data_IF_220686492563
#
_entry.id   IF_220686492563
#
_cell.length_a   1.000
_cell.length_b   1.000
_cell.length_c   1.000
_cell.angle_alpha   90.00
_cell.angle_beta   90.00
_cell.angle_gamma   90.00
#
_symmetry.space_group_name_H-M   'P 1'
#
loop_
_entity.id
_entity.type
_entity.pdbx_description
1 polymer ?
#
# COMPACT_ATOMS: atom_id res chain seq x y z
N UNK A 1 -15.06 19.48 -13.15
CA UNK A 1 -14.90 20.84 -13.50
C UNK A 1 -15.66 21.63 -12.21
N UNK A 2 -15.22 22.51 -11.49
CA UNK A 2 -16.16 23.48 -10.59
C UNK A 2 -16.36 23.91 -11.31
N UNK A 3 -15.85 25.50 -12.47
CA UNK A 3 -16.38 26.11 -12.99
C UNK A 3 -16.89 26.34 -14.35
N UNK A 4 -17.06 25.19 -15.28
CA UNK A 4 -17.41 24.57 -16.49
C UNK A 4 -18.88 25.25 -16.69
N UNK A 5 -19.80 25.82 -16.24
CA UNK A 5 -20.84 26.27 -16.08
C UNK A 5 -20.54 27.57 -16.67
N UNK A 6 -19.79 28.79 -15.94
CA UNK A 6 -19.07 29.93 -16.10
C UNK A 6 -18.84 30.12 -17.73
N UNK A 7 -18.00 29.00 -17.91
CA UNK A 7 -16.98 29.42 -19.15
C UNK A 7 -18.00 28.90 -19.87
N UNK A 8 -19.18 27.90 -20.04
CA UNK A 8 -19.73 27.55 -20.84
C UNK A 8 -20.29 28.22 -21.98
N UNK A 9 -20.65 29.35 -22.21
CA UNK A 9 -21.42 31.24 -23.08
C UNK A 9 -19.94 31.02 -23.85
N UNK A 10 -18.83 31.20 -23.60
CA UNK A 10 -17.66 31.33 -24.16
C UNK A 10 -17.10 30.43 -25.17
N UNK A 11 -17.30 28.48 -24.52
CA UNK A 11 -17.11 27.64 -25.14
C UNK A 11 -18.03 27.24 -26.21
N UNK A 12 -19.19 27.53 -25.92
CA UNK A 12 -20.22 27.63 -26.71
C UNK A 12 -19.94 28.95 -28.64
N UNK A 13 -19.37 30.00 -27.85
CA UNK A 13 -18.97 31.24 -28.95
C UNK A 13 -17.61 30.38 -29.81
N UNK A 14 -16.67 30.00 -29.01
CA UNK A 14 -15.19 29.63 -29.72
C UNK A 14 -15.21 28.07 -30.43
N UNK A 15 -16.40 26.98 -29.87
CA UNK A 15 -16.20 25.76 -29.91
C UNK A 15 -17.46 25.11 -30.68
N UNK A 16 -18.43 25.71 -30.59
CA UNK A 16 -19.53 25.66 -31.11
C UNK A 16 -20.70 25.42 -30.65
N UNK A 17 -22.18 25.95 -30.72
CA UNK A 17 -23.28 26.12 -30.32
C UNK A 17 -23.87 23.97 -29.70
N UNK A 18 -24.73 23.79 -28.76
CA UNK A 18 -25.67 22.84 -28.26
C UNK A 18 -24.71 22.00 -28.21
N UNK A 19 -23.78 22.45 -27.22
CA UNK A 19 -22.41 21.11 -26.70
C UNK A 19 -21.86 20.87 -27.02
N UNK A 20 -21.59 21.15 -28.32
CA UNK A 20 -20.71 20.47 -29.50
C UNK A 20 -19.04 20.77 -28.78
N UNK A 21 -18.71 21.84 -28.27
CA UNK A 21 -17.70 21.83 -27.45
C UNK A 21 -16.94 21.08 -26.06
N UNK A 22 -18.00 19.84 -26.36
CA UNK A 22 -17.52 18.77 -25.30
C UNK A 22 -16.84 18.03 -26.10
N UNK A 23 -17.33 17.68 -27.33
CA UNK A 23 -17.01 17.00 -28.03
C UNK A 23 -16.10 17.51 -28.82
N UNK A 24 -15.56 17.91 -28.89
CA UNK A 24 -14.04 19.02 -29.43
C UNK A 24 -12.99 19.13 -28.45
N UNK A 25 -13.30 19.39 -27.20
CA UNK A 25 -12.60 19.08 -25.99
C UNK A 25 -12.10 17.67 -25.94
N UNK A 26 -13.24 16.70 -26.04
CA UNK A 26 -12.56 15.13 -25.91
C UNK A 26 -12.20 14.77 -27.29
N UNK A 27 -12.24 15.25 -28.37
CA UNK A 27 -11.11 15.01 -29.44
C UNK A 27 -9.85 15.91 -29.30
N UNK A 28 -9.63 16.86 -28.54
CA UNK A 28 -8.11 17.44 -28.63
C UNK A 28 -7.56 16.42 -27.94
N UNK A 29 -7.97 16.25 -26.39
CA UNK A 29 -7.53 15.31 -25.49
C UNK A 29 -7.37 14.09 -25.98
N UNK A 30 -7.68 13.67 -26.62
CA UNK A 30 -7.55 12.25 -27.19
C UNK A 30 -6.25 11.99 -28.37
N UNK A 31 -6.18 13.40 -29.02
CA UNK A 31 -5.12 13.89 -30.00
C UNK A 31 -3.99 13.55 -29.26
N UNK A 32 -3.95 14.74 -28.12
CA UNK A 32 -2.84 14.68 -26.92
C UNK A 32 -2.52 13.70 -26.70
N UNK A 33 -3.08 12.94 -26.00
CA UNK A 33 -2.96 11.10 -25.59
C UNK A 33 -2.44 9.79 -26.45
N UNK A 34 -2.30 10.36 -28.08
CA UNK A 34 -2.18 9.77 -28.76
C UNK A 34 -0.33 9.62 -28.93
N UNK A 35 0.04 10.88 -28.79
CA UNK A 35 1.62 10.86 -28.86
C UNK A 35 1.92 11.04 -27.98
N UNK A 36 1.49 10.31 -26.47
CA UNK A 36 1.99 11.03 -25.28
C UNK A 36 2.11 9.17 -24.62
N UNK A 37 3.41 8.78 -23.32
CA UNK A 37 3.64 8.03 -23.15
C UNK A 37 2.52 6.52 -22.54
N UNK A 38 2.76 5.25 -23.07
CA UNK A 38 2.12 4.12 -22.42
C UNK A 38 1.68 4.09 -20.89
N UNK A 39 1.34 4.76 -20.04
CA UNK A 39 1.79 4.28 -18.70
C UNK A 39 0.74 3.48 -18.04
N UNK A 40 -0.40 2.74 -18.54
CA UNK A 40 -0.84 1.95 -17.75
C UNK A 40 -0.51 0.56 -18.00
N UNK A 41 0.84 0.71 -18.56
CA UNK A 41 0.92 -0.86 -18.75
C UNK A 41 2.39 -0.82 -17.45
N UNK A 42 2.77 -0.23 -16.61
CA UNK A 42 3.20 -0.29 -15.59
C UNK A 42 2.90 0.33 -13.83
N UNK A 43 1.45 0.03 -14.00
CA UNK A 43 0.20 0.18 -12.99
C UNK A 43 0.59 -1.23 -12.28
N UNK A 44 0.16 -1.11 -11.15
CA UNK A 44 -0.33 -2.59 -10.61
C UNK A 44 -1.32 -3.12 -11.13
N UNK A 45 -1.41 -4.40 -11.29
CA UNK A 45 -3.04 -5.12 -11.29
C UNK A 45 -4.13 -5.62 -10.90
N UNK A 46 -4.85 -4.57 -11.15
CA UNK A 46 -6.27 -4.97 -10.00
C UNK A 46 -6.56 -6.18 -9.65
N UNK A 47 -6.40 -6.96 -8.22
CA UNK A 47 -7.45 -7.84 -7.87
C UNK A 47 -8.34 -8.27 -8.49
N UNK A 48 -8.92 -9.60 -8.41
CA UNK A 48 -10.06 -10.10 -9.31
C UNK A 48 -11.35 -9.72 -8.31
N UNK A 49 -10.63 -10.18 -6.55
CA UNK A 49 -12.09 -9.47 -5.71
C UNK A 49 -11.59 -8.60 -4.65
N UNK A 50 -12.63 -8.13 -4.30
CA UNK A 50 -12.25 -6.94 -2.91
C UNK A 50 -11.50 -7.90 -2.27
N UNK A 51 -11.97 -8.97 -1.15
CA UNK A 51 -10.94 -9.56 -0.65
C UNK A 51 -9.53 -9.72 -0.74
N UNK A 52 -9.53 -10.24 -1.98
CA UNK A 52 -7.59 -10.17 -2.48
C UNK A 52 -7.10 -8.78 -2.10
N UNK A 53 -7.72 -7.63 -2.87
CA UNK A 53 -7.05 -6.24 -2.39
C UNK A 53 -7.00 -5.63 -1.13
N UNK A 54 -8.27 -6.15 -0.20
CA UNK A 54 -8.26 -5.65 1.39
C UNK A 54 -6.72 -6.76 1.88
N UNK A 55 -6.36 -7.68 1.49
CA UNK A 55 -5.17 -8.41 1.57
C UNK A 55 -4.14 -7.78 1.04
N UNK A 56 -3.83 -7.29 0.17
CA UNK A 56 -3.14 -6.65 -0.58
C UNK A 56 -2.75 -5.08 0.17
N UNK A 57 -2.53 -4.92 1.28
CA UNK A 57 -2.10 -3.71 2.37
C UNK A 57 -1.06 -3.09 1.89
N UNK A 58 -0.01 -4.21 1.13
CA UNK A 58 1.36 -3.33 1.04
C UNK A 58 1.55 -2.49 -0.21
N UNK A 59 0.42 -2.61 -1.25
CA UNK A 59 0.48 -1.99 -2.54
C UNK A 59 -1.12 -1.53 -3.05
N UNK A 60 -2.40 -1.31 -1.96
CA UNK A 60 -3.21 -0.87 -2.06
C UNK A 60 -3.73 -0.61 -0.49
N UNK A 61 -4.54 0.98 -0.84
CA UNK A 61 -5.47 1.20 0.03
C UNK A 61 -6.41 2.18 0.00
N UNK A 62 -7.79 1.71 0.88
CA UNK A 62 -9.12 1.99 0.32
C UNK A 62 -9.01 3.93 -0.41
N UNK A 63 -9.96 4.19 -1.25
CA UNK A 63 -10.16 5.01 -1.66
C UNK A 63 -10.77 6.18 -0.36
N UNK A 64 -10.30 7.71 -0.36
CA UNK A 64 -10.88 8.18 0.60
C UNK A 64 -12.32 8.78 0.65
N UNK A 65 -12.49 8.64 -0.81
CA UNK A 65 -14.11 9.30 -1.19
C UNK A 65 -15.00 7.95 -1.52
N UNK A 66 -14.61 6.85 -2.25
CA UNK A 66 -14.89 5.85 -2.12
C UNK A 66 -14.89 4.56 -1.60
N UNK A 67 -15.12 4.57 0.15
CA UNK A 67 -14.65 3.55 0.28
C UNK A 67 -16.36 2.93 1.75
N UNK A 68 -16.22 2.14 2.14
CA UNK A 68 -16.88 1.67 3.40
C UNK A 68 -17.87 2.09 4.31
N UNK A 69 -17.16 3.54 4.51
CA UNK A 69 -17.37 4.30 5.66
C UNK A 69 -18.46 5.38 4.77
N UNK A 70 -17.70 6.02 3.95
CA UNK A 70 -17.67 7.46 3.64
C UNK A 70 -19.12 7.12 2.15
N UNK A 71 -18.76 6.13 1.51
CA UNK A 71 -19.67 5.54 0.30
C UNK A 71 -20.23 6.14 -0.94
N UNK A 72 -19.17 7.66 -0.83
CA UNK A 72 -19.37 8.56 -1.78
C UNK A 72 -18.50 8.20 -3.18
N UNK A 73 -19.41 6.94 -3.99
CA UNK A 73 -19.14 6.60 -4.94
C UNK A 73 -19.57 6.73 -6.10
N UNK A 74 -20.92 7.66 -6.23
CA UNK A 74 -21.42 7.77 -7.26
C UNK A 74 -20.91 9.11 -8.40
N UNK A 75 -20.26 9.76 -7.78
CA UNK A 75 -19.75 10.85 -8.70
C UNK A 75 -18.94 10.26 -9.78
N UNK A 76 -17.78 8.99 -9.49
CA UNK A 76 -16.73 8.68 -10.47
C UNK A 76 -17.26 6.97 -10.45
N UNK A 77 -17.25 6.19 -9.85
CA UNK A 77 -17.45 4.94 -9.64
C UNK A 77 -18.93 4.66 -9.40
N UNK A 78 -20.31 4.99 -9.85
CA UNK A 78 -21.60 4.55 -9.59
C UNK A 78 -21.88 3.01 -9.97
N UNK A 79 -22.18 2.09 -8.86
CA UNK A 79 -22.30 0.78 -8.85
C UNK A 79 -21.02 0.32 -7.95
N UNK A 80 -20.31 0.87 -8.14
CA UNK A 80 -19.02 0.58 -6.78
C UNK A 80 -19.52 0.57 -5.57
N UNK A 81 -19.32 -0.54 -4.65
CA UNK A 81 -19.60 -0.50 -2.60
C UNK A 81 -18.10 0.05 -2.34
N UNK A 82 -16.62 -0.42 -2.56
CA UNK A 82 -15.90 0.06 -2.11
C UNK A 82 -14.70 -0.16 -3.38
N UNK A 83 -13.69 0.95 -3.33
CA UNK A 83 -12.91 1.14 -4.21
C UNK A 83 -11.14 1.26 -3.41
N UNK A 84 -10.55 0.92 -4.05
CA UNK A 84 -8.91 0.85 -3.59
C UNK A 84 -7.44 1.62 -4.49
N UNK A 85 -7.16 2.59 -4.08
CA UNK A 85 -6.04 3.25 -5.02
C UNK A 85 -4.87 3.01 -4.92
N UNK A 86 -3.77 2.92 -5.61
CA UNK A 86 -2.33 2.49 -4.95
C UNK A 86 -1.64 3.51 -4.11
N UNK A 87 -1.25 3.00 -3.19
CA UNK A 87 -0.83 3.86 -2.07
C UNK A 87 0.48 4.41 -2.10
N UNK A 88 1.53 3.73 -3.13
CA UNK A 88 2.71 4.30 -4.01
C UNK A 88 2.54 4.55 -5.70
N UNK A 89 2.81 5.70 -6.41
CA UNK A 89 2.82 5.87 -7.54
C UNK A 89 3.82 4.80 -8.93
N UNK A 90 3.88 4.85 -10.03
CA UNK A 90 4.57 3.72 -10.32
C UNK A 90 5.74 4.26 -10.83
N UNK A 91 6.76 3.45 -11.54
CA UNK A 91 8.02 4.10 -12.03
C UNK A 91 7.80 5.58 -12.82
N UNK A 92 6.63 5.54 -13.62
CA UNK A 92 6.05 6.66 -14.53
C UNK A 92 5.54 8.09 -13.87
N UNK A 93 5.04 7.52 -12.73
CA UNK A 93 4.37 8.49 -11.94
C UNK A 93 2.71 8.13 -11.55
N UNK A 94 2.51 7.30 -12.70
CA UNK A 94 0.60 6.96 -12.34
C UNK A 94 0.36 6.19 -11.54
N UNK A 95 -1.17 6.51 -11.36
CA UNK A 95 -1.78 5.35 -10.18
C UNK A 95 -2.60 4.73 -10.97
N UNK A 96 -3.17 3.95 -9.67
CA UNK A 96 -4.26 2.75 -10.58
C UNK A 96 -5.24 2.84 -9.25
N UNK A 97 -6.84 2.56 -9.57
CA UNK A 97 -7.97 2.50 -8.63
C UNK A 97 -8.34 1.17 -9.44
N UNK A 98 -8.51 0.17 -8.25
CA UNK A 98 -9.77 -0.48 -8.47
C UNK A 98 -10.94 -0.63 -7.72
N UNK A 99 -12.22 -0.74 -8.64
CA UNK A 99 -13.37 -0.68 -7.82
C UNK A 99 -14.39 -1.81 -8.05
N UNK A 100 -14.78 -2.44 -6.76
CA UNK A 100 -15.96 -3.61 -6.47
C UNK A 100 -17.01 -3.55 -6.27
N UNK A 101 -17.74 -4.09 -7.15
CA UNK A 101 -19.33 -3.98 -6.81
C UNK A 101 -19.90 -4.54 -5.83
N UNK A 102 -21.24 -5.17 -5.40
CA UNK A 102 -21.95 -5.52 -4.63
C UNK A 102 -21.54 -6.77 -4.30
N UNK A 103 -21.27 -7.66 -5.34
CA UNK A 103 -20.94 -9.05 -5.79
C UNK A 103 -19.20 -8.95 -5.15
N UNK A 104 -18.56 -7.98 -4.47
CA UNK A 104 -17.24 -8.10 -4.35
C UNK A 104 -16.68 -8.43 -5.58
N UNK A 105 -17.04 -7.91 -6.73
CA UNK A 105 -16.16 -8.63 -8.38
C UNK A 105 -15.58 -7.11 -8.54
N UNK A 106 -14.37 -7.40 -9.75
CA UNK A 106 -13.54 -6.28 -10.24
C UNK A 106 -14.93 -5.19 -11.30
N UNK A 107 -15.38 -4.56 -11.10
CA UNK A 107 -15.99 -3.27 -12.34
C UNK A 107 -14.68 -2.76 -12.97
N UNK A 108 -14.93 -3.29 -14.17
CA UNK A 108 -14.59 -2.77 -15.86
C UNK A 108 -14.67 -1.67 -16.64
N UNK A 109 -13.96 -1.15 -17.42
CA UNK A 109 -14.30 -0.02 -18.36
C UNK A 109 -14.98 -0.83 -19.33
N UNK A 110 -14.50 -1.60 -19.86
CA UNK A 110 -15.35 -2.25 -21.00
C UNK A 110 -16.72 -2.60 -20.61
N UNK A 111 -17.26 -2.86 -19.39
CA UNK A 111 -18.72 -2.88 -19.07
C UNK A 111 -18.95 -1.79 -18.75
N UNK A 112 -18.60 -0.83 -18.05
CA UNK A 112 -19.25 0.37 -17.74
C UNK A 112 -18.22 1.64 -17.59
N UNK A 113 -18.32 2.97 -17.80
CA UNK A 113 -17.86 4.23 -17.99
C UNK A 113 -17.12 4.25 -16.33
N UNK A 114 -17.57 3.27 -15.08
CA UNK A 114 -17.84 3.58 -13.77
C UNK A 114 -16.78 2.45 -12.86
N UNK A 115 -16.16 1.93 -14.17
CA UNK A 115 -15.14 0.88 -13.65
C UNK A 115 -13.65 2.06 -13.06
N UNK A 116 -13.32 0.94 -12.39
CA UNK A 116 -11.83 1.26 -11.90
C UNK A 116 -10.60 1.42 -12.40
N UNK A 117 -9.60 2.81 -12.55
CA UNK A 117 -9.32 2.75 -14.33
C UNK A 117 -7.73 3.14 -13.55
N UNK A 118 -6.95 3.35 -14.84
CA UNK A 118 -5.07 3.74 -14.18
C UNK A 118 -5.96 5.41 -14.34
N UNK A 119 -4.78 5.81 -13.86
CA UNK A 119 -4.82 7.32 -14.05
C UNK A 119 -3.13 7.54 -14.41
N UNK A 120 -2.87 8.68 -15.14
CA UNK A 120 -1.62 8.91 -15.64
C UNK A 120 -0.86 10.13 -14.47
N UNK A 121 -1.83 11.01 -13.40
CA UNK A 121 -0.65 10.94 -12.81
C UNK A 121 -1.51 10.44 -11.38
N UNK A 122 -0.83 10.35 -10.30
CA UNK A 122 -0.96 9.26 -8.97
C UNK A 122 -1.28 10.90 -8.40
N UNK A 123 -2.61 10.47 -7.74
CA UNK A 123 -3.12 11.50 -6.90
C UNK A 123 -2.52 12.14 -5.78
N UNK A 124 -1.30 11.41 -5.22
CA UNK A 124 0.00 12.03 -4.64
C UNK A 124 0.77 12.81 -4.57
N UNK A 125 0.77 12.85 -6.08
CA UNK A 125 2.33 13.05 -6.80
C UNK A 125 3.11 11.93 -6.68
N UNK A 126 4.42 12.41 -7.07
CA UNK A 126 5.19 11.88 -7.11
C UNK A 126 6.48 12.44 -6.62
N UNK A 127 7.60 12.78 -5.83
CA UNK A 127 8.77 13.52 -5.78
C UNK A 127 9.81 13.19 -6.52
N UNK A 128 10.04 13.46 -7.42
CA UNK A 128 10.02 15.60 -6.79
C UNK A 128 9.06 15.80 -7.45
N UNK A 129 8.31 16.96 -6.96
CA UNK A 129 7.16 17.54 -7.11
C UNK A 129 7.15 18.58 -8.44
N UNK A 130 8.15 18.80 -8.51
CA UNK A 130 8.62 20.20 -9.68
C UNK A 130 8.69 19.79 -10.85
N UNK A 131 8.35 18.67 -11.32
CA UNK A 131 8.15 18.24 -12.23
C UNK A 131 6.91 18.06 -13.62
N UNK A 132 6.63 18.12 -14.55
CA UNK A 132 5.64 17.81 -15.60
C UNK A 132 4.94 16.45 -14.93
N UNK A 133 3.55 16.39 -14.46
CA UNK A 133 2.41 15.27 -14.29
C UNK A 133 2.96 14.50 -12.88
N UNK A 134 3.81 15.37 -11.92
CA UNK A 134 4.50 14.84 -10.20
C UNK A 134 3.36 15.91 -9.38
N UNK A 135 2.98 16.48 -9.75
CA UNK A 135 1.74 17.66 -8.84
C UNK A 135 0.81 17.00 -8.24
N UNK A 136 0.87 16.43 -6.66
CA UNK A 136 -0.08 16.49 -6.86
C UNK A 136 -1.64 16.76 -6.57
N UNK A 137 -2.83 15.71 -7.02
CA UNK A 137 -4.30 16.11 -7.08
C UNK A 137 -4.06 16.93 -8.21
N UNK A 138 -3.43 17.93 -8.72
CA UNK A 138 -3.58 18.86 -9.77
C UNK A 138 -3.18 18.46 -11.33
N UNK A 139 -2.49 17.24 -10.89
CA UNK A 139 -1.70 16.92 -12.82
C UNK A 139 -2.84 15.36 -12.93
N UNK A 140 -3.79 14.74 -11.76
CA UNK A 140 -4.30 13.50 -12.02
C UNK A 140 -5.56 14.52 -12.11
N UNK A 141 -5.87 15.66 -11.54
CA UNK A 141 -7.21 16.18 -12.07
C UNK A 141 -7.28 16.80 -13.50
N UNK A 142 -6.23 17.45 -14.24
CA UNK A 142 -5.92 17.93 -15.62
C UNK A 142 -6.16 17.00 -16.70
N UNK A 143 -5.28 15.59 -16.22
CA UNK A 143 -4.99 14.59 -17.18
C UNK A 143 -5.72 13.47 -16.59
N UNK A 144 -6.89 13.43 -16.15
CA UNK A 144 -7.84 12.12 -15.62
C UNK A 144 -8.97 12.52 -15.29
N UNK A 145 -9.26 13.31 -13.90
CA UNK A 145 -10.85 13.68 -13.94
C UNK A 145 -11.41 14.59 -15.29
N UNK A 146 -10.68 15.87 -15.76
CA UNK A 146 -11.16 16.94 -16.43
C UNK A 146 -11.88 16.08 -17.59
N UNK A 147 -10.85 14.78 -18.26
CA UNK A 147 -11.41 14.19 -19.82
C UNK A 147 -12.68 13.45 -19.75
N UNK A 148 -12.99 13.14 -18.43
CA UNK A 148 -13.76 11.80 -18.23
C UNK A 148 -15.42 12.59 -17.97
N UNK A 149 -15.28 14.27 -17.46
CA UNK A 149 -16.53 15.00 -17.78
C UNK A 149 -16.99 15.08 -19.05
N UNK A 150 -15.98 15.99 -19.53
CA UNK A 150 -16.89 16.67 -21.26
C UNK A 150 -16.50 15.14 -22.27
N UNK A 151 -16.01 13.89 -21.68
CA UNK A 151 -15.63 12.97 -22.56
C UNK A 151 -17.21 12.22 -22.42
N UNK A 152 -17.29 11.85 -21.41
CA UNK A 152 -18.47 10.74 -20.97
C UNK A 152 -19.30 11.68 -20.11
N UNK A 153 -19.59 12.02 -18.57
CA UNK A 153 -20.24 12.51 -17.86
C UNK A 153 -20.83 13.80 -18.42
N UNK A 154 -20.86 14.44 -19.50
CA UNK A 154 -21.77 15.38 -19.90
C UNK A 154 -22.22 15.11 -20.87
N UNK A 155 -22.29 14.30 -21.58
CA UNK A 155 -22.33 13.61 -22.74
C UNK A 155 -23.75 13.11 -22.89
N UNK A 156 -24.69 13.08 -23.66
CA UNK A 156 -26.26 12.80 -23.52
C UNK A 156 -26.64 11.01 -23.27
N UNK A 157 -25.43 10.35 -24.07
CA UNK A 157 -25.87 9.12 -23.55
C UNK A 157 -24.71 8.44 -22.64
N UNK A 158 -24.36 9.29 -22.17
CA UNK A 158 -23.02 9.07 -21.38
C UNK A 158 -22.31 7.92 -21.79
N UNK A 159 -22.34 6.77 -21.18
CA UNK A 159 -21.33 5.60 -21.75
C UNK A 159 -21.67 4.92 -22.56
N UNK A 160 -22.70 5.25 -23.57
CA UNK A 160 -23.08 4.63 -24.90
C UNK A 160 -22.05 5.32 -25.96
N UNK A 161 -21.89 6.31 -25.90
CA UNK A 161 -21.44 7.71 -26.69
C UNK A 161 -19.84 7.25 -27.10
N UNK A 162 -19.50 7.32 -28.12
CA UNK A 162 -18.43 7.21 -28.97
C UNK A 162 -17.17 8.12 -28.14
N UNK A 163 -17.30 9.18 -27.79
CA UNK A 163 -16.31 10.12 -27.39
C UNK A 163 -16.36 9.33 -25.67
N UNK A 164 -16.81 8.56 -25.42
CA UNK A 164 -16.26 8.06 -23.50
C UNK A 164 -15.61 6.69 -23.83
N UNK A 165 -16.20 5.62 -25.31
CA UNK A 165 -15.69 5.17 -25.36
C UNK A 165 -13.61 5.26 -25.86
N UNK A 166 -13.80 6.47 -26.55
CA UNK A 166 -12.22 6.95 -26.43
C UNK A 166 -11.69 7.97 -25.61
N UNK A 167 -12.41 7.78 -24.61
CA UNK A 167 -11.99 8.11 -23.18
C UNK A 167 -11.47 6.90 -22.61
N UNK A 168 -12.46 5.64 -22.36
CA UNK A 168 -11.83 4.57 -21.92
C UNK A 168 -10.98 3.43 -22.41
N UNK A 169 -10.58 3.88 -24.03
CA UNK A 169 -9.70 3.71 -24.71
C UNK A 169 -7.87 3.71 -24.29
N UNK A 170 -8.40 5.27 -23.47
CA UNK A 170 -6.97 5.41 -22.97
C UNK A 170 -6.58 5.34 -21.55
N UNK A 171 -7.91 4.66 -20.53
CA UNK A 171 -8.24 4.77 -19.54
C UNK A 171 -8.37 3.33 -19.24
N UNK A 172 -8.30 2.20 -20.04
CA UNK A 172 -9.34 0.87 -19.95
C UNK A 172 -8.29 0.32 -19.16
N UNK A 173 -9.76 -0.17 -17.84
CA UNK A 173 -9.08 -1.16 -16.53
C UNK A 173 -7.61 -2.09 -16.77
N UNK A 174 -7.43 -2.32 -16.01
CA UNK A 174 -6.14 -3.91 -16.21
C UNK A 174 -7.24 -4.62 -15.62
N UNK A 175 -7.04 -6.16 -15.93
CA UNK A 175 -7.69 -6.76 -16.08
C UNK A 175 -6.91 -7.44 -15.02
N UNK A 176 -7.53 -8.69 -14.31
CA UNK A 176 -6.89 -9.08 -12.99
C UNK A 176 -6.31 -10.31 -13.32
N UNK A 177 -6.09 -10.93 -14.51
CA UNK A 177 -5.15 -11.95 -15.42
C UNK A 177 -3.79 -12.07 -14.61
N UNK A 178 -3.16 -11.04 -14.73
CA UNK A 178 -1.85 -11.14 -14.14
C UNK A 178 -1.54 -10.31 -13.16
N UNK A 179 -2.74 -10.19 -12.06
CA UNK A 179 -2.51 -10.23 -10.76
C UNK A 179 -2.11 -11.03 -10.08
N UNK A 180 -0.80 -10.37 -9.08
CA UNK A 180 -0.41 -11.79 -8.03
C UNK A 180 -0.08 -11.36 -6.90
N UNK A 181 -1.27 -11.93 -5.76
CA UNK A 181 -1.27 -11.77 -4.60
C UNK A 181 0.40 -12.11 -3.37
N UNK A 182 0.99 -10.89 -2.95
CA UNK A 182 1.55 -10.47 -2.08
C UNK A 182 1.65 -12.04 -1.27
N UNK A 183 3.30 -12.58 -0.70
CA UNK A 183 3.33 -13.11 0.21
C UNK A 183 3.61 -12.33 1.68
N UNK A 184 2.86 -13.07 2.93
CA UNK A 184 2.70 -12.54 3.96
C UNK A 184 3.22 -13.15 4.80
N UNK A 185 4.54 -12.39 5.39
CA UNK A 185 5.30 -12.98 7.00
C UNK A 185 5.01 -11.93 8.00
N UNK A 186 4.62 -13.29 9.15
CA UNK A 186 4.07 -12.53 10.76
C UNK A 186 4.48 -12.88 11.66
N UNK A 187 4.60 -11.77 12.60
CA UNK A 187 5.06 -11.93 13.99
C UNK A 187 3.93 -11.24 14.71
N UNK A 188 3.04 -11.93 15.99
CA UNK A 188 2.18 -11.79 16.90
C UNK A 188 2.41 -12.93 18.42
N UNK A 189 1.77 -12.14 19.12
CA UNK A 189 1.64 -12.80 20.31
C UNK A 189 2.78 -13.11 21.23
N UNK A 190 3.86 -14.12 21.56
CA UNK A 190 4.55 -14.44 22.60
C UNK A 190 6.14 -15.14 22.20
N UNK A 191 6.68 -14.45 21.21
CA UNK A 191 5.92 -14.02 20.01
C UNK A 191 6.45 -15.53 18.98
N UNK A 192 5.30 -15.74 18.05
CA UNK A 192 5.16 -17.15 17.15
C UNK A 192 5.68 -16.59 15.74
N UNK A 193 6.04 -16.79 14.73
CA UNK A 193 6.77 -16.35 13.49
C UNK A 193 5.90 -17.32 12.39
N UNK A 194 5.03 -16.64 11.29
CA UNK A 194 4.52 -17.51 10.26
C UNK A 194 6.01 -16.15 9.43
N UNK A 195 6.76 -17.61 8.49
CA UNK A 195 7.24 -17.50 7.52
C UNK A 195 6.41 -17.05 5.88
N UNK A 196 7.11 -16.37 4.94
CA UNK A 196 6.44 -15.62 3.69
C UNK A 196 6.11 -17.68 2.67
N UNK A 197 6.35 -18.51 3.49
CA UNK A 197 6.10 -19.74 3.19
C UNK A 197 5.41 -20.42 3.41
N UNK A 198 5.18 -19.89 4.76
CA UNK A 198 3.88 -20.41 6.05
C UNK A 198 4.04 -21.19 6.91
N UNK A 199 5.72 -21.62 6.98
CA UNK A 199 5.87 -22.12 8.42
C UNK A 199 5.91 -21.32 9.27
N UNK A 200 5.61 -21.96 10.19
CA UNK A 200 5.21 -21.60 11.79
C UNK A 200 6.00 -22.29 12.84
N UNK A 201 6.86 -21.13 13.41
CA UNK A 201 7.56 -21.56 14.60
C UNK A 201 7.36 -20.47 15.87
N UNK A 202 8.13 -20.64 17.10
CA UNK A 202 7.93 -19.85 17.81
C UNK A 202 9.84 -19.77 18.52
N UNK A 203 9.98 -18.62 18.67
CA UNK A 203 11.26 -18.28 19.49
C UNK A 203 10.85 -17.22 20.43
N UNK A 204 11.81 -17.46 21.39
CA UNK A 204 11.58 -16.51 22.42
C UNK A 204 12.99 -15.57 22.38
N UNK A 205 13.10 -14.77 21.68
CA UNK A 205 14.98 -13.85 21.62
C UNK A 205 14.06 -12.44 22.22
N UNK A 206 15.56 -12.16 22.78
CA UNK A 206 15.83 -10.81 23.03
C UNK A 206 16.73 -10.07 22.52
N UNK A 207 16.27 -8.66 22.35
CA UNK A 207 17.21 -7.60 21.56
C UNK A 207 16.83 -7.33 20.58
N UNK A 208 17.57 -6.86 19.57
CA UNK A 208 16.98 -6.26 17.89
C UNK A 208 17.69 -7.08 16.91
N UNK A 209 16.31 -7.60 16.15
CA UNK A 209 16.58 -9.24 14.76
C UNK A 209 16.00 -8.39 13.55
N UNK A 210 17.20 -8.94 12.77
CA UNK A 210 16.43 -8.84 11.38
C UNK A 210 15.00 -9.63 10.79
N UNK A 211 13.79 -8.76 10.37
CA UNK A 211 12.73 -10.08 10.08
C UNK A 211 13.22 -10.18 8.66
N UNK A 212 13.19 -9.16 7.66
CA UNK A 212 13.61 -9.27 6.73
C UNK A 212 14.35 -8.53 6.27
N UNK A 213 15.37 -9.00 5.20
CA UNK A 213 16.90 -8.31 4.77
C UNK A 213 16.68 -8.47 3.38
N UNK A 214 16.71 -7.76 1.88
CA UNK A 214 16.76 -7.85 0.85
C UNK A 214 17.89 -6.67 0.78
N UNK A 215 19.07 -7.93 -0.12
CA UNK A 215 20.33 -6.29 -0.58
C UNK A 215 20.09 -7.18 -2.01
N UNK A 216 19.39 -6.45 -2.95
CA UNK A 216 19.61 -7.01 -4.58
C UNK A 216 19.88 -5.96 -5.52
N UNK A 217 20.37 -6.37 -6.18
CA UNK A 217 20.32 -4.97 -7.32
C UNK A 217 19.05 -3.80 -7.72
N UNK A 218 18.06 -4.82 -7.99
CA UNK A 218 16.32 -3.95 -7.78
C UNK A 218 15.90 -3.40 -6.53
N UNK A 219 15.93 -4.65 -5.49
CA UNK A 219 15.82 -4.35 -4.61
C UNK A 219 15.75 -4.41 -3.04
N UNK A 220 16.00 -3.55 -2.42
CA UNK A 220 16.41 -3.07 -0.99
C UNK A 220 15.76 -2.75 -0.31
N UNK A 221 15.42 -3.96 0.81
CA UNK A 221 14.59 -3.66 1.91
C UNK A 221 15.37 -4.37 3.44
N UNK A 222 14.84 -3.67 4.58
CA UNK A 222 15.36 -3.94 5.60
C UNK A 222 14.31 -3.54 6.45
N UNK A 223 14.09 -4.67 7.32
CA UNK A 223 12.64 -4.69 8.46
C UNK A 223 12.94 -5.33 9.62
N UNK A 224 12.95 -4.54 10.86
CA UNK A 224 13.91 -4.83 11.91
C UNK A 224 12.53 -5.31 12.76
N UNK A 225 13.07 -5.78 13.95
CA UNK A 225 11.93 -5.93 15.08
C UNK A 225 12.75 -5.63 16.67
N UNK A 226 12.53 -4.93 17.56
CA UNK A 226 13.18 -5.18 18.82
C UNK A 226 11.90 -5.70 19.83
N UNK A 227 12.56 -6.89 20.26
CA UNK A 227 12.22 -8.03 21.26
C UNK A 227 12.40 -7.22 22.69
N UNK A 228 11.12 -7.74 23.72
CA UNK A 228 12.14 -7.32 25.10
C UNK A 228 11.18 -8.29 26.23
N UNK A 229 11.98 -8.56 27.03
CA UNK A 229 11.15 -9.36 27.80
C UNK A 229 10.00 -8.93 28.57
N UNK A 230 8.86 -9.48 28.72
CA UNK A 230 7.41 -9.23 28.62
C UNK A 230 7.60 -8.36 30.53
N UNK A 231 6.74 -7.56 30.51
CA UNK A 231 6.82 -6.69 31.96
C UNK A 231 6.51 -7.28 33.07
N UNK A 232 6.92 -7.77 34.53
CA UNK A 232 6.41 -8.23 35.28
C UNK A 232 5.46 -7.39 35.98
N UNK A 233 3.68 -8.26 36.34
CA UNK A 233 2.57 -7.95 36.68
C UNK A 233 3.38 -6.72 38.37
N UNK A 234 3.66 -7.74 39.09
CA UNK A 234 4.15 -6.82 40.08
C UNK A 234 5.98 -6.71 40.23
N UNK A 235 6.55 -5.84 40.93
CA UNK A 235 7.62 -6.11 41.03
C UNK A 235 8.29 -7.77 42.08
N UNK A 236 7.78 -7.74 43.07
CA UNK A 236 8.25 -9.34 43.95
C UNK A 236 7.81 -10.06 42.71
N UNK A 237 7.32 -10.37 41.65
CA UNK A 237 7.13 -11.65 40.48
C UNK A 237 7.92 -12.11 40.44
N UNK A 238 8.40 -13.19 40.20
CA UNK A 238 9.52 -13.99 39.05
C UNK A 238 9.36 -13.79 37.97
N UNK A 239 10.69 -12.80 37.04
CA UNK A 239 10.93 -12.73 35.79
C UNK A 239 10.54 -13.24 34.46
N UNK A 240 9.29 -13.17 34.14
CA UNK A 240 8.97 -13.91 33.33
C UNK A 240 9.69 -14.49 31.75
N UNK A 241 9.97 -15.90 31.33
CA UNK A 241 11.00 -16.36 30.38
C UNK A 241 9.84 -15.91 29.13
N UNK A 242 9.48 -14.89 28.81
CA UNK A 242 8.64 -14.86 27.84
C UNK A 242 9.30 -13.45 26.85
N UNK A 243 9.36 -13.42 25.63
CA UNK A 243 9.52 -12.04 25.54
C UNK A 243 8.29 -11.52 24.55
N UNK A 244 8.10 -10.22 24.04
CA UNK A 244 7.07 -9.68 23.34
C UNK A 244 7.77 -8.21 22.01
N UNK A 245 7.02 -8.29 21.06
CA UNK A 245 7.16 -7.44 20.11
C UNK A 245 6.85 -5.88 20.17
N UNK A 246 8.12 -4.97 20.57
CA UNK A 246 8.23 -3.68 21.32
C UNK A 246 8.16 -2.82 20.46
N UNK A 247 9.41 -2.85 19.26
CA UNK A 247 9.08 -1.95 17.97
C UNK A 247 9.66 -2.24 17.19
N UNK A 248 9.26 -2.21 15.71
CA UNK A 248 9.53 -2.06 14.55
C UNK A 248 10.08 -0.84 13.75
N UNK A 249 11.16 -1.14 12.67
CA UNK A 249 12.10 0.15 11.89
C UNK A 249 11.64 -0.89 10.36
N UNK A 250 11.61 -0.20 9.55
CA UNK A 250 10.61 -0.45 8.24
C UNK A 250 12.01 0.85 7.46
N UNK A 251 12.65 -0.03 6.14
CA UNK A 251 13.38 1.10 5.52
C UNK A 251 13.61 0.17 4.28
N UNK A 252 13.19 0.98 2.92
CA UNK A 252 12.86 0.35 1.37
C UNK A 252 13.92 1.45 0.61
N UNK A 253 15.10 0.97 0.22
CA UNK A 253 16.34 1.48 -0.56
C UNK A 253 16.75 3.12 0.05
N UNK A 254 16.18 3.79 -0.67
CA UNK A 254 16.31 5.38 -0.43
C UNK A 254 15.10 6.11 0.36
N UNK A 255 14.35 5.33 0.71
CA UNK A 255 13.38 5.86 1.53
C UNK A 255 13.39 6.54 2.74
N UNK A 256 12.37 7.32 3.54
CA UNK A 256 12.84 7.64 4.81
C UNK A 256 12.13 6.20 5.74
N UNK A 257 13.07 6.33 6.71
CA UNK A 257 12.98 5.17 7.80
C UNK A 257 11.95 5.48 8.64
N UNK A 258 11.32 4.27 8.79
CA UNK A 258 9.83 4.38 9.55
C UNK A 258 10.00 3.84 10.89
N UNK A 259 9.84 3.76 11.70
CA UNK A 259 9.49 3.36 13.43
C UNK A 259 8.41 3.03 13.88
N UNK A 260 7.99 2.07 14.29
CA UNK A 260 7.01 2.07 15.26
C UNK A 260 7.05 1.54 16.35
N UNK A 261 6.90 2.56 17.64
CA UNK A 261 7.61 1.64 19.01
C UNK A 261 5.97 1.54 19.88
N UNK A 262 5.94 0.53 20.60
CA UNK A 262 4.69 0.86 21.46
C UNK A 262 4.70 1.62 22.52
N UNK A 263 3.51 2.29 22.68
CA UNK A 263 3.67 3.91 23.92
C UNK A 263 4.28 2.76 25.42
N UNK A 264 4.45 3.52 26.45
CA UNK A 264 4.44 2.92 28.02
C UNK A 264 2.89 2.96 28.03
N UNK A 265 3.02 2.46 28.92
CA UNK A 265 1.30 1.47 29.62
C UNK A 265 0.71 3.15 30.22
N UNK A 266 1.39 4.05 30.31
CA UNK A 266 1.11 5.41 31.06
C UNK A 266 0.53 6.50 30.17
N UNK A 267 1.11 6.34 29.34
CA UNK A 267 1.17 7.26 27.58
C UNK A 267 0.26 6.59 26.63
N UNK A 268 -0.67 5.71 26.99
CA UNK A 268 -1.40 4.44 26.08
C UNK A 268 -2.86 5.01 26.23
N UNK A 269 -3.05 6.65 26.71
CA UNK A 269 -4.49 6.45 27.17
C UNK A 269 -5.41 6.99 25.54
N UNK A 270 -4.48 7.99 24.95
CA UNK A 270 -4.75 8.45 23.32
C UNK A 270 -4.73 7.83 22.15
N UNK A 271 -3.44 7.27 22.19
CA UNK A 271 -2.37 6.86 21.37
C UNK A 271 -2.12 5.30 21.96
N UNK A 272 -1.96 4.57 21.11
CA UNK A 272 -1.48 3.20 20.97
C UNK A 272 -0.15 3.01 20.71
N UNK A 273 0.66 3.48 20.24
CA UNK A 273 2.07 3.10 19.33
C UNK A 273 2.57 4.50 18.99
N UNK A 274 3.68 4.80 19.16
CA UNK A 274 4.21 6.04 18.35
C UNK A 274 4.93 5.47 17.02
N UNK A 275 5.12 6.38 16.37
CA UNK A 275 5.24 6.43 15.03
C UNK A 275 5.88 7.74 14.21
N UNK A 276 7.48 6.97 14.25
CA UNK A 276 8.50 7.97 13.77
C UNK A 276 9.14 7.81 12.49
N UNK A 277 9.15 8.85 11.52
CA UNK A 277 9.64 9.29 10.24
C UNK A 277 10.94 9.61 10.61
N UNK A 278 11.66 9.29 9.72
CA UNK A 278 13.15 10.18 9.80
C UNK A 278 13.61 10.69 11.48
N UNK A 279 13.10 10.52 12.11
CA UNK A 279 13.35 10.96 13.94
C UNK A 279 12.18 11.50 14.05
N UNK A 280 11.34 11.82 13.34
CA UNK A 280 10.52 12.69 14.04
C UNK A 280 8.65 11.97 13.96
N UNK A 281 8.09 12.48 15.41
CA UNK A 281 6.64 12.29 15.31
C UNK A 281 5.56 12.07 14.63
N UNK A 282 5.18 11.63 13.88
CA UNK A 282 3.77 11.30 13.10
C UNK A 282 2.87 10.93 14.01
N UNK A 283 1.50 11.98 13.12
CA UNK A 283 0.08 12.29 14.25
C UNK A 283 -0.83 11.87 12.89
N UNK A 284 -2.03 11.41 13.21
CA UNK A 284 -3.53 11.07 12.21
C UNK A 284 -4.16 12.08 13.57
N UNK A 285 -4.57 13.42 13.31
CA UNK A 285 -5.51 14.21 13.78
C UNK A 285 -6.41 14.44 13.14
N UNK A 286 -7.21 14.14 11.66
CA UNK A 286 -8.45 13.62 11.33
C UNK A 286 -8.51 12.86 10.31
N UNK A 287 -9.45 12.74 9.55
CA UNK A 287 -9.46 11.47 9.00
C UNK A 287 -9.22 11.89 7.64
N UNK A 288 -8.97 13.33 7.03
CA UNK A 288 -7.78 14.13 5.97
C UNK A 288 -6.81 13.11 5.80
N UNK A 289 -6.22 13.15 7.34
CA UNK A 289 -4.90 13.25 7.05
C UNK A 289 -4.78 10.87 7.05
N UNK A 290 -5.70 10.69 6.99
CA UNK A 290 -5.69 9.32 6.62
C UNK A 290 -4.26 8.46 6.12
N UNK A 291 -3.73 9.04 5.29
CA UNK A 291 -3.05 8.94 4.25
C UNK A 291 -1.62 10.24 4.68
N UNK A 292 -0.76 9.47 4.95
CA UNK A 292 0.45 10.93 4.61
C UNK A 292 1.70 10.27 3.41
N UNK A 293 2.23 10.99 2.78
CA UNK A 293 3.37 9.95 2.23
C UNK A 293 4.65 11.12 2.71
N UNK A 294 5.64 10.46 2.46
CA UNK A 294 6.88 10.72 2.99
C UNK A 294 7.73 10.19 1.74
N UNK A 295 9.09 10.58 1.62
CA UNK A 295 10.00 10.33 0.72
C UNK A 295 9.99 8.49 0.61
N UNK A 296 10.01 7.99 -0.60
CA UNK A 296 9.40 6.73 -0.74
C UNK A 296 8.88 5.53 -0.10
N UNK A 297 7.90 6.07 0.81
CA UNK A 297 7.12 5.49 1.67
C UNK A 297 5.50 6.63 1.81
N UNK A 298 4.47 5.41 1.87
CA UNK A 298 3.15 6.13 2.20
C UNK A 298 2.62 5.08 3.77
N UNK A 299 2.32 6.38 4.59
CA UNK A 299 1.83 5.81 5.83
C UNK A 299 -0.20 6.02 5.49
N UNK A 300 -0.40 4.42 6.32
CA UNK A 300 -1.88 4.41 5.93
C UNK A 300 -2.37 4.26 7.70
N UNK A 301 -3.48 5.32 7.75
CA UNK A 301 -4.33 4.73 8.79
C UNK A 301 -5.69 4.06 8.37
N UNK A 302 -6.44 2.74 8.61
CA UNK A 302 -7.16 2.22 8.88
C UNK A 302 -8.69 3.11 8.96
N UNK A 303 -9.82 3.08 8.29
CA UNK A 303 -10.99 3.96 8.57
C UNK A 303 -11.49 3.64 9.57
N UNK A 304 -11.99 4.29 10.61
CA UNK A 304 -12.55 3.92 12.00
C UNK A 304 -11.77 3.98 13.39
N UNK A 305 -10.35 3.82 12.50
CA UNK A 305 -9.27 3.85 13.96
C UNK A 305 -9.02 5.55 14.31
N UNK A 306 -8.83 6.12 15.29
CA UNK A 306 -8.11 6.93 15.38
C UNK A 306 -7.08 7.04 16.58
N UNK A 307 -7.32 6.06 17.03
CA UNK A 307 -6.10 5.35 18.77
C UNK A 307 -4.77 5.51 18.08
N UNK A 308 -4.42 5.37 16.86
CA UNK A 308 -3.19 4.69 16.16
C UNK A 308 -2.79 3.88 16.91
N UNK A 309 -4.02 2.57 17.03
CA UNK A 309 -3.60 1.40 16.89
C UNK A 309 -3.36 0.27 15.70
N UNK A 310 -3.58 0.67 14.87
CA UNK A 310 -3.30 0.18 13.20
C UNK A 310 -2.78 1.13 12.25
N UNK A 311 -1.55 1.10 11.74
CA UNK A 311 -0.88 1.37 10.47
C UNK A 311 -0.15 0.47 9.42
N UNK A 312 -0.60 1.35 8.74
CA UNK A 312 0.61 0.57 7.46
C UNK A 312 1.32 1.23 7.21
N UNK A 313 2.27 1.16 6.28
CA UNK A 313 3.80 1.64 5.78
C UNK A 313 3.34 0.59 4.41
N UNK A 314 3.45 1.42 3.06
CA UNK A 314 3.73 1.21 1.76
C UNK A 314 4.60 1.89 1.20
N UNK A 315 5.76 0.75 0.38
CA UNK A 315 7.09 1.40 0.53
C UNK A 315 7.13 1.78 -1.49
N UNK A 316 7.69 2.23 -1.91
CA UNK A 316 7.78 2.38 -3.15
C UNK A 316 8.08 0.49 -4.30
N UNK A 317 8.42 -0.34 -3.33
CA UNK A 317 9.19 -1.70 -3.94
C UNK A 317 7.70 -2.38 -3.98
N UNK A 318 6.77 -2.09 -3.73
CA UNK A 318 4.86 -2.64 -3.18
C UNK A 318 5.28 -3.35 -1.81
N UNK A 319 6.46 -3.42 -1.26
CA UNK A 319 6.26 -4.14 -0.12
C UNK A 319 5.69 -3.03 1.17
N UNK A 320 5.00 -3.96 1.39
CA UNK A 320 4.03 -3.54 2.74
C UNK A 320 4.22 -3.57 4.36
N UNK A 321 4.30 -3.05 5.20
CA UNK A 321 4.48 -3.56 6.63
C UNK A 321 3.59 -2.90 7.41
N UNK A 322 2.78 -3.63 8.39
CA UNK A 322 1.25 -3.57 8.98
C UNK A 322 1.68 -3.86 10.00
N UNK A 323 1.28 -2.80 11.07
CA UNK A 323 1.59 -2.92 12.64
C UNK A 323 0.62 -2.74 13.46
N UNK A 324 -0.01 -3.67 14.30
CA UNK A 324 -1.25 -3.54 14.91
C UNK A 324 -0.61 -3.39 16.34
N UNK A 325 -1.20 -3.04 17.39
CA UNK A 325 -1.20 -3.00 19.06
C UNK A 325 -2.45 -3.99 19.49
N UNK A 326 -2.49 -5.08 20.14
CA UNK A 326 -3.90 -5.76 20.68
C UNK A 326 -3.14 -6.22 22.02
N UNK A 327 -3.67 -6.42 23.10
CA UNK A 327 -3.15 -6.61 24.67
C UNK A 327 -1.78 -6.32 25.38
N UNK A 328 -1.49 -5.02 24.30
CA UNK A 328 -0.17 -4.22 25.02
C UNK A 328 0.70 -4.95 24.44
N UNK A 329 1.02 -5.60 23.35
CA UNK A 329 1.80 -5.98 22.32
C UNK A 329 2.03 -5.81 21.10
N UNK A 330 2.79 -5.72 20.00
CA UNK A 330 2.88 -5.14 18.77
C UNK A 330 2.72 -6.97 17.94
N UNK A 331 2.26 -6.52 17.01
CA UNK A 331 2.00 -7.69 16.00
C UNK A 331 1.69 -7.25 14.64
N UNK A 332 2.99 -7.58 13.86
CA UNK A 332 3.53 -7.44 12.65
C UNK A 332 2.99 -8.05 11.20
N UNK A 333 2.54 -7.14 10.69
CA UNK A 333 2.67 -8.26 9.29
C UNK A 333 3.05 -7.61 7.60
N UNK A 334 4.07 -8.13 7.39
CA UNK A 334 5.19 -8.08 6.06
C UNK A 334 4.27 -8.55 4.98
N UNK A 335 4.24 -7.88 4.00
CA UNK A 335 3.78 -8.03 2.50
C UNK A 335 4.80 -7.59 1.52
N UNK A 336 4.98 -8.92 0.86
CA UNK A 336 6.13 -9.25 0.36
C UNK A 336 5.54 -9.34 -1.19
N UNK A 337 5.67 -8.75 -2.05
CA UNK A 337 5.34 -9.18 -3.67
C UNK A 337 6.33 -9.79 -4.15
N UNK A 338 5.55 -10.07 -5.58
CA UNK A 338 6.49 -11.65 -6.12
C UNK A 338 7.91 -11.24 -6.78
N UNK A 339 8.00 -9.86 -6.98
CA UNK A 339 9.17 -9.50 -7.53
C UNK A 339 10.60 -9.76 -6.33
N UNK A 340 10.13 -10.25 -5.09
CA UNK A 340 11.09 -10.35 -4.03
C UNK A 340 11.12 -11.96 -4.25
N UNK A 341 10.77 -12.76 -4.60
CA UNK A 341 11.38 -14.36 -4.91
C UNK A 341 12.57 -14.46 -4.86
N UNK A 342 13.00 -15.59 -3.95
CA UNK A 342 13.95 -15.99 -3.79
C UNK A 342 15.17 -14.74 -3.36
N UNK A 343 14.81 -13.38 -3.15
CA UNK A 343 15.72 -12.73 -2.80
C UNK A 343 15.67 -12.06 -0.87
N UNK A 344 14.82 -12.72 -0.05
CA UNK A 344 14.44 -12.42 1.08
C UNK A 344 15.53 -13.41 1.93
N UNK A 345 16.05 -12.51 3.02
CA UNK A 345 16.64 -13.47 4.55
C UNK A 345 16.09 -12.91 5.62
N UNK A 346 16.23 -13.36 6.76
CA UNK A 346 15.64 -12.87 7.84
C UNK A 346 14.91 -14.16 8.79
N UNK A 347 14.41 -13.07 9.97
CA UNK A 347 13.44 -14.40 10.57
C UNK A 347 12.81 -14.72 9.76
N UNK A 348 11.49 -14.11 8.96
CA UNK A 348 10.68 -14.36 7.59
C UNK A 348 10.97 -15.26 6.78
N UNK A 349 12.16 -15.94 6.67
CA UNK A 349 12.46 -17.06 5.99
C UNK A 349 12.95 -16.02 4.64
N UNK A 350 13.38 -17.40 3.48
CA UNK A 350 13.26 -16.93 2.28
C UNK A 350 12.33 -17.21 1.49
N UNK A 351 11.78 -16.21 1.01
CA UNK A 351 10.35 -16.39 -0.19
C UNK A 351 10.73 -16.89 -1.41
N UNK A 352 10.68 -18.61 -1.04
CA UNK A 352 11.10 -19.44 -2.40
C UNK A 352 10.09 -20.69 -2.77
N UNK A 353 8.90 -19.90 -2.05
CA UNK A 353 7.81 -21.18 -1.80
C UNK A 353 8.09 -22.84 -1.80
N UNK A 354 9.09 -22.45 -0.88
CA UNK A 354 9.19 -24.27 -0.38
C UNK A 354 9.91 -23.83 1.14
N UNK A 355 8.64 -24.49 2.07
CA UNK A 355 9.37 -24.19 3.69
C UNK A 355 10.87 -25.03 4.02
N UNK A 356 11.06 -25.51 3.48
CA UNK A 356 12.63 -26.56 3.30
C UNK A 356 13.68 -25.57 3.74
N UNK A 357 13.68 -24.11 3.00
CA UNK A 357 14.46 -23.45 2.93
C UNK A 357 14.44 -22.03 4.16
N UNK A 358 13.68 -22.09 4.75
CA UNK A 358 13.25 -20.95 5.13
C UNK A 358 14.15 -20.64 6.81
N UNK A 359 14.71 -21.74 7.14
CA UNK A 359 15.78 -21.77 8.07
C UNK A 359 17.26 -21.53 7.71
N UNK A 360 17.42 -20.57 6.54
CA UNK A 360 18.55 -20.26 5.50
C UNK A 360 19.41 -18.92 6.76
N UNK A 361 20.46 -19.71 7.31
CA UNK A 361 21.35 -18.47 7.84
C UNK A 361 21.96 -17.40 7.24
N UNK A 362 22.24 -15.98 7.70
CA UNK A 362 23.32 -14.94 6.94
C UNK A 362 24.19 -15.50 6.09
N UNK A 363 24.80 -16.57 6.19
CA UNK A 363 25.89 -17.22 5.72
C UNK A 363 25.45 -18.38 4.36
N UNK A 364 24.03 -17.83 4.34
CA UNK A 364 23.63 -19.43 3.22
C UNK A 364 23.43 -20.53 3.79
N UNK A 365 23.99 -21.22 4.99
CA UNK A 365 23.97 -22.54 5.57
C UNK A 365 22.02 -22.44 5.59
N UNK A 366 21.75 -23.85 5.76
CA UNK A 366 20.56 -24.40 5.48
C UNK A 366 20.35 -24.87 6.85
N UNK A 367 19.60 -24.50 8.15
CA UNK A 367 19.19 -25.74 9.21
C UNK A 367 17.73 -26.87 8.79
N UNK A 368 17.93 -27.97 9.40
CA UNK A 368 16.77 -28.42 9.15
C UNK A 368 15.53 -28.29 9.42
N UNK A 369 14.62 -28.71 9.10
CA UNK A 369 13.23 -28.15 10.09
C UNK A 369 12.56 -28.95 10.91
N UNK A 370 13.46 -30.32 10.70
CA UNK A 370 13.33 -30.82 11.86
C UNK A 370 14.11 -31.15 13.36
N UNK A 371 14.54 -29.56 13.13
CA UNK A 371 15.65 -29.62 14.39
C UNK A 371 14.97 -28.82 15.67
N UNK A 372 15.39 -29.02 16.97
CA UNK A 372 14.64 -29.00 18.06
C UNK A 372 14.52 -27.42 17.92
N UNK A 373 13.37 -27.27 18.95
CA UNK A 373 13.56 -25.69 18.92
C UNK A 373 14.62 -24.61 20.10
N UNK A 374 15.28 -25.44 20.20
CA UNK A 374 16.45 -24.96 21.21
C UNK A 374 17.54 -24.76 19.98
N UNK A 375 17.55 -25.36 19.08
CA UNK A 375 18.33 -25.26 17.88
C UNK A 375 17.79 -24.15 17.05
N UNK A 376 16.77 -24.06 16.86
CA UNK A 376 16.01 -22.87 16.03
C UNK A 376 16.34 -21.78 16.80
N UNK A 377 16.51 -21.29 18.02
CA UNK A 377 16.83 -20.35 18.94
C UNK A 377 17.89 -19.95 18.51
N UNK A 378 19.46 -20.93 19.05
CA UNK A 378 20.09 -20.96 19.37
C UNK A 378 21.37 -20.45 18.16
N UNK A 379 21.07 -21.84 16.80
CA UNK A 379 21.25 -21.23 15.34
C UNK A 379 20.72 -20.06 14.44
N UNK A 380 19.70 -20.60 14.67
CA UNK A 380 18.79 -19.89 13.81
C UNK A 380 18.38 -17.86 14.06
N UNK A 381 17.81 -18.05 15.14
CA UNK A 381 17.10 -16.87 15.54
C UNK A 381 18.38 -16.23 16.07
N UNK A 382 19.02 -16.54 17.09
CA UNK A 382 20.18 -15.69 17.19
C UNK A 382 21.52 -15.15 16.03
N UNK A 383 21.41 -16.28 14.97
CA UNK A 383 22.19 -15.65 13.89
C UNK A 383 21.87 -14.04 13.04
N UNK A 384 20.26 -13.95 13.05
CA UNK A 384 19.69 -12.73 12.60
C UNK A 384 19.71 -11.93 13.38
N UNK A 385 20.23 -11.61 14.52
CA UNK A 385 20.92 -10.65 15.73
C UNK A 385 21.17 -9.30 14.92
N UNK A 386 20.73 -8.14 15.02
CA UNK A 386 21.64 -6.92 14.75
C UNK A 386 23.03 -6.67 15.68
N UNK A 387 23.99 -6.38 14.81
CA UNK A 387 24.83 -6.25 15.80
C UNK A 387 25.19 -4.71 15.75
N UNK A 388 25.25 -4.14 16.89
CA UNK A 388 26.00 -2.62 17.19
C UNK A 388 27.15 -2.35 15.97
N UNK A 389 27.42 -1.71 15.30
CA UNK A 389 28.22 -1.40 14.54
C UNK A 389 29.26 -0.39 15.35
N UNK A 390 30.66 -0.58 16.02
CA UNK A 390 31.35 -0.15 17.22
C UNK A 390 32.34 1.11 16.13
#
# INVERSE_FOLDING_TARGET
>A
MPLAWYFKTQWEREYGNNGRWKEYFCLDWFQQESYADRFAQVVSRCPCTLQQAELDRGRFSPDLECNVIDRNCDTFHRGAEHCLKTGRPSIGGSGQTCCYDDYSELLQTADTMYGGRPSRAHIYGKHPFKKQMMIPALSEWLHDTMPFFFCCKWQGEEDNTDTCQMYNYWRTSQDCSSYQAPAIGSVYGDPHFITFDRYNYTINVKGEYTLVHVDNAIHKLDVQARFEQVPRNRRTDPPLNATTLMAVAARDNISSIVEFRLRPVAARRRYQMYVIVDKEYVFWWDESMRLQNFKGVTLYQPAGIQNMSHVIAMFDSGAGVEVMTDGGHLTVHVYMPYTFLNGTGGLLGLYSRDIRDDFTLPNGQQISLQSTQEDIHFRFGKAWRVQERV
#
